data_IF_186440609629
#
_entry.id   IF_186440609629
#
_cell.length_a   1.000
_cell.length_b   1.000
_cell.length_c   1.000
_cell.angle_alpha   90.00
_cell.angle_beta   90.00
_cell.angle_gamma   90.00
#
_symmetry.space_group_name_H-M   'P 1'
#
loop_
_entity.id
_entity.type
_entity.pdbx_description
1 polymer ?
#
# COMPACT_ATOMS: atom_id res chain seq x y z
N UNK A 1 -72.66 -0.39 7.11
CA UNK A 1 -71.92 -0.53 5.50
C UNK A 1 -70.90 0.27 5.84
N UNK A 2 -70.74 1.64 6.15
CA UNK A 2 -69.73 2.77 5.76
C UNK A 2 -68.45 2.38 6.93
N UNK A 3 -68.66 2.00 7.75
CA UNK A 3 -67.34 2.19 8.83
C UNK A 3 -66.33 0.24 8.66
N UNK A 4 -67.12 -0.28 7.92
CA UNK A 4 -66.79 -1.78 6.99
C UNK A 4 -66.04 -1.45 6.23
N UNK A 5 -65.76 0.03 5.36
CA UNK A 5 -65.50 0.15 4.26
C UNK A 5 -64.09 1.09 4.72
N UNK A 6 -64.06 2.15 5.50
CA UNK A 6 -63.72 2.49 5.94
C UNK A 6 -61.97 1.39 6.65
N UNK A 7 -62.49 0.62 7.65
CA UNK A 7 -61.38 -0.62 8.23
C UNK A 7 -60.63 -1.20 7.06
N UNK A 8 -61.37 -1.63 6.27
CA UNK A 8 -61.10 -2.20 4.58
C UNK A 8 -59.79 -0.92 3.93
N UNK A 9 -60.04 0.20 3.78
CA UNK A 9 -59.17 1.16 3.53
C UNK A 9 -58.09 1.29 3.94
N UNK A 10 -58.39 1.29 5.61
CA UNK A 10 -57.04 1.06 5.99
C UNK A 10 -56.09 0.23 6.41
N UNK A 11 -56.73 -0.85 6.42
CA UNK A 11 -56.37 -2.17 6.41
C UNK A 11 -55.01 -2.37 4.86
N UNK A 12 -56.16 -2.13 3.34
CA UNK A 12 -54.81 -1.84 2.65
C UNK A 12 -54.30 -0.85 2.58
N UNK A 13 -54.44 0.28 3.15
CA UNK A 13 -53.10 1.50 3.00
C UNK A 13 -52.17 0.45 4.02
N UNK A 14 -52.30 0.21 4.61
CA UNK A 14 -51.55 -0.53 6.12
C UNK A 14 -50.83 -1.33 5.48
N UNK A 15 -51.13 -2.83 4.30
CA UNK A 15 -50.67 -3.37 3.72
C UNK A 15 -49.85 -3.28 2.77
N UNK A 16 -49.97 -1.85 2.12
CA UNK A 16 -49.09 -1.51 0.49
C UNK A 16 -47.84 -0.41 1.49
N UNK A 17 -47.52 -0.53 2.48
CA UNK A 17 -46.58 -0.50 3.01
C UNK A 17 -45.57 -0.72 3.17
N UNK A 18 -46.04 -2.10 3.31
CA UNK A 18 -44.48 -3.32 4.12
C UNK A 18 -44.00 -2.88 2.38
N UNK A 19 -42.67 -2.41 2.73
CA UNK A 19 -41.53 -2.07 2.02
C UNK A 19 -41.60 -3.65 1.47
N UNK A 20 -41.41 -4.42 0.66
CA UNK A 20 -40.59 -5.36 0.42
C UNK A 20 -39.40 -5.18 0.71
N UNK A 21 -38.54 -6.04 1.84
CA UNK A 21 -37.50 -5.98 1.90
C UNK A 21 -37.04 -6.58 1.10
N UNK A 22 -35.72 -5.90 0.18
CA UNK A 22 -35.12 -6.77 -0.80
C UNK A 22 -33.81 -7.93 -0.09
N UNK A 23 -33.94 -8.80 -0.63
CA UNK A 23 -33.21 -10.02 0.36
C UNK A 23 -32.00 -9.65 -0.86
N UNK A 24 -31.22 -8.39 -0.21
CA UNK A 24 -29.22 -8.86 -0.89
C UNK A 24 -29.15 -10.29 -0.48
N UNK A 25 -28.53 -10.70 -1.40
CA UNK A 25 -27.73 -11.90 -1.32
C UNK A 25 -26.60 -12.39 0.19
N UNK A 26 -26.16 -13.42 0.02
CA UNK A 26 -24.91 -13.47 1.66
C UNK A 26 -24.22 -12.52 0.81
N UNK A 27 -24.17 -11.56 2.50
CA UNK A 27 -23.44 -10.39 2.83
C UNK A 27 -22.13 -10.89 3.26
N UNK A 28 -21.47 -10.98 2.80
CA UNK A 28 -19.69 -11.33 2.71
C UNK A 28 -19.50 -10.42 4.24
N UNK A 29 -18.79 -10.01 5.19
CA UNK A 29 -17.72 -9.32 6.32
C UNK A 29 -16.73 -8.74 5.82
N UNK A 30 -16.93 -7.32 5.57
CA UNK A 30 -15.72 -6.70 5.07
C UNK A 30 -15.12 -6.06 6.14
N UNK A 31 -14.14 -5.48 5.78
CA UNK A 31 -13.09 -4.96 7.26
C UNK A 31 -12.71 -3.13 6.19
N UNK A 32 -12.63 -2.41 7.52
CA UNK A 32 -11.70 -1.47 6.63
C UNK A 32 -10.71 -1.53 6.08
N UNK A 33 -9.69 -0.61 5.68
CA UNK A 33 -8.16 -1.13 5.23
C UNK A 33 -7.57 -0.95 6.73
N UNK A 34 -7.58 -0.26 8.01
CA UNK A 34 -7.43 -0.60 8.86
C UNK A 34 -7.41 -1.67 9.73
N UNK A 35 -8.78 -2.17 9.48
CA UNK A 35 -9.22 -3.45 10.05
C UNK A 35 -9.72 -3.17 11.75
N UNK A 36 -9.70 -1.60 12.14
CA UNK A 36 -10.64 -1.41 12.97
C UNK A 36 -11.91 -1.19 13.01
N UNK A 37 -12.61 -1.58 11.80
CA UNK A 37 -14.60 -0.85 11.61
C UNK A 37 -14.59 -2.45 10.47
N UNK A 38 -15.66 -3.01 10.97
CA UNK A 38 -16.14 -4.26 10.30
C UNK A 38 -17.86 -3.94 9.69
N UNK A 39 -18.44 -4.56 8.41
CA UNK A 39 -19.82 -4.46 8.29
C UNK A 39 -19.54 -5.03 6.81
N UNK A 40 -20.71 -4.55 6.37
CA UNK A 40 -20.99 -5.14 4.96
C UNK A 40 -21.35 -4.29 4.17
N UNK A 41 -20.62 -4.49 2.46
CA UNK A 41 -20.99 -3.78 1.73
C UNK A 41 -22.14 -4.08 0.95
N UNK A 42 -23.13 -3.68 0.00
CA UNK A 42 -24.30 -3.82 -1.12
C UNK A 42 -23.73 -4.87 -2.46
N UNK A 43 -22.35 -4.78 -2.76
CA UNK A 43 -21.86 -5.34 -3.39
C UNK A 43 -20.60 -6.30 -3.25
N UNK A 44 -20.62 -7.52 -3.80
CA UNK A 44 -19.45 -8.73 -3.07
C UNK A 44 -17.81 -8.11 -3.54
N UNK A 45 -17.75 -7.38 -4.89
CA UNK A 45 -16.73 -6.84 -4.66
C UNK A 45 -16.37 -5.57 -4.47
N UNK A 46 -16.91 -4.82 -3.10
CA UNK A 46 -16.71 -3.70 -2.47
C UNK A 46 -15.91 -3.56 -1.58
N UNK A 47 -15.20 -2.72 -1.14
CA UNK A 47 -14.29 -2.67 -0.09
C UNK A 47 -15.66 -1.77 1.25
N UNK A 48 -15.28 -2.03 2.71
CA UNK A 48 -15.85 -1.22 3.35
C UNK A 48 -14.65 0.03 4.13
N UNK A 49 -15.42 1.06 4.07
CA UNK A 49 -15.00 2.51 4.19
C UNK A 49 -15.08 2.38 5.35
N UNK A 50 -16.36 2.70 5.68
CA UNK A 50 -16.56 3.09 7.40
C UNK A 50 -17.95 2.05 7.68
N UNK A 51 -18.05 1.95 8.91
CA UNK A 51 -19.06 0.76 9.47
C UNK A 51 -20.01 2.20 10.22
N UNK A 52 -19.32 3.16 10.50
CA UNK A 52 -20.16 3.84 11.21
C UNK A 52 -21.79 4.44 10.84
N UNK A 53 -22.30 4.72 11.76
CA UNK A 53 -23.58 4.45 11.56
C UNK A 53 -24.28 6.02 10.81
N UNK A 54 -23.17 6.56 10.78
CA UNK A 54 -23.24 8.25 9.94
C UNK A 54 -23.16 8.21 8.43
N UNK A 55 -22.14 7.14 8.12
CA UNK A 55 -21.66 6.73 6.87
C UNK A 55 -22.62 6.76 5.56
N UNK A 56 -22.49 7.55 4.93
CA UNK A 56 -23.53 7.81 3.92
C UNK A 56 -23.61 6.44 2.62
N UNK A 57 -24.98 6.03 2.50
CA UNK A 57 -24.91 4.93 1.92
C UNK A 57 -25.34 5.41 0.46
N UNK A 58 -25.85 6.06 0.26
CA UNK A 58 -26.08 7.36 -1.11
C UNK A 58 -25.15 7.30 -1.92
N UNK A 59 -24.01 7.42 -1.06
CA UNK A 59 -22.37 7.98 -1.60
C UNK A 59 -21.42 6.40 -2.16
N UNK A 60 -21.74 5.41 -1.71
CA UNK A 60 -21.39 4.11 -2.41
C UNK A 60 -20.91 4.23 -3.32
N UNK A 61 -19.86 3.63 -3.88
CA UNK A 61 -18.95 4.14 -5.05
C UNK A 61 -18.82 5.37 -5.36
N UNK A 62 -18.45 6.33 -4.62
CA UNK A 62 -17.77 7.30 -4.85
C UNK A 62 -16.80 8.46 -3.63
N UNK A 63 -15.53 7.48 -4.41
CA UNK A 63 -14.47 7.95 -3.30
C UNK A 63 -14.02 9.37 -3.54
N UNK A 64 -14.61 10.26 -4.06
CA UNK A 64 -14.08 11.39 -3.97
C UNK A 64 -15.39 12.34 -2.74
N UNK A 65 -16.18 11.73 -2.82
CA UNK A 65 -16.81 12.44 -1.36
C UNK A 65 -16.18 11.76 0.02
N UNK A 66 -15.50 11.14 -0.02
CA UNK A 66 -14.71 10.30 1.15
C UNK A 66 -14.43 11.68 2.19
N UNK A 67 -14.24 13.23 1.74
CA UNK A 67 -13.65 14.01 2.86
C UNK A 67 -15.28 14.85 2.76
N UNK A 68 -16.08 14.77 2.34
CA UNK A 68 -17.38 15.50 2.36
C UNK A 68 -18.01 15.54 3.57
N UNK A 69 -18.54 16.33 4.17
CA UNK A 69 -19.27 16.33 5.59
C UNK A 69 -21.06 16.12 5.02
N UNK A 70 -21.82 15.29 5.98
CA UNK A 70 -21.31 14.43 6.72
C UNK A 70 -21.17 12.51 6.16
N UNK A 71 -20.39 11.87 7.10
CA UNK A 71 -19.46 11.22 6.88
C UNK A 71 -19.61 10.69 5.36
N UNK A 72 -18.51 10.28 5.20
CA UNK A 72 -17.91 9.88 3.30
C UNK A 72 -18.82 8.23 3.13
N UNK A 73 -18.65 7.96 2.00
CA UNK A 73 -19.14 6.68 1.61
C UNK A 73 -18.65 5.16 2.59
N UNK A 74 -19.96 4.89 2.76
CA UNK A 74 -19.83 3.76 3.52
C UNK A 74 -18.63 2.56 2.61
N UNK A 75 -18.96 2.51 1.76
CA UNK A 75 -18.24 1.40 0.60
C UNK A 75 -18.02 2.77 -0.75
N UNK A 76 -16.45 1.61 -1.34
CA UNK A 76 -16.37 1.62 -2.68
C UNK A 76 -16.60 0.55 -3.46
N UNK A 77 -16.27 0.77 -4.85
CA UNK A 77 -16.56 -0.39 -5.99
C UNK A 77 -14.82 -1.17 -5.89
N UNK A 78 -14.60 -2.03 -6.38
CA UNK A 78 -13.65 -2.63 -7.08
C UNK A 78 -13.29 -1.50 -8.04
N UNK A 79 -11.83 -1.88 -8.12
CA UNK A 79 -10.82 -0.92 -8.63
C UNK A 79 -10.95 0.82 -8.63
N UNK A 80 -11.68 1.22 -7.30
CA UNK A 80 -11.46 2.79 -7.42
C UNK A 80 -10.87 2.50 -5.46
N UNK A 81 -10.12 3.78 -5.66
CA UNK A 81 -9.55 4.43 -4.25
C UNK A 81 -9.91 5.58 -3.52
N UNK A 82 -9.53 5.29 -2.21
CA UNK A 82 -9.44 6.54 -1.51
C UNK A 82 -7.92 6.47 -0.87
N UNK A 83 -7.22 7.83 -1.06
CA UNK A 83 -5.48 7.88 -0.84
C UNK A 83 -4.76 6.95 -1.93
N UNK A 84 -3.95 6.15 -1.13
CA UNK A 84 -3.15 5.04 -1.28
C UNK A 84 -4.05 3.82 -1.33
N UNK A 85 -5.29 3.79 -0.28
CA UNK A 85 -5.58 2.14 -0.42
C UNK A 85 -7.19 2.28 -1.59
N UNK A 86 -6.47 1.24 -2.25
CA UNK A 86 -6.88 0.51 -3.84
C UNK A 86 -8.22 -0.62 -3.03
N UNK A 87 -9.22 -0.96 -3.86
CA UNK A 87 -10.31 -1.57 -3.78
C UNK A 87 -9.88 -2.68 -4.39
N UNK A 88 -9.56 -4.12 -4.32
CA UNK A 88 -9.45 -5.32 -5.31
C UNK A 88 -10.24 -6.33 -4.89
N UNK A 89 -11.25 -6.52 -5.82
CA UNK A 89 -12.05 -7.84 -5.17
C UNK A 89 -12.70 -7.86 -3.95
N UNK A 90 -12.90 -6.86 -3.42
CA UNK A 90 -13.63 -6.62 -1.80
C UNK A 90 -12.67 -6.62 -1.21
N UNK A 91 -11.65 -6.68 -1.53
CA UNK A 91 -10.35 -6.42 -0.62
C UNK A 91 -9.10 -5.37 -0.38
N UNK A 92 -9.05 -4.61 0.85
CA UNK A 92 -7.57 -3.67 0.72
C UNK A 92 -6.74 -3.84 0.03
N UNK A 93 -6.03 -3.16 -0.39
CA UNK A 93 -4.53 -3.29 -1.06
C UNK A 93 -4.19 -1.37 -1.59
N UNK A 94 -2.53 -1.90 -1.84
CA UNK A 94 -2.46 -0.35 -2.04
C UNK A 94 -2.11 -0.02 -3.60
N UNK A 95 -2.01 1.66 -4.01
CA UNK A 95 -1.65 2.09 -5.52
C UNK A 95 -0.26 1.69 -5.34
N UNK A 96 0.77 1.47 -4.22
CA UNK A 96 2.03 1.71 -3.94
C UNK A 96 2.50 0.36 -4.31
N UNK A 97 1.74 -0.76 -3.91
CA UNK A 97 1.77 -2.13 -4.27
C UNK A 97 1.83 -2.66 -5.72
N UNK A 98 1.39 -2.23 -6.20
CA UNK A 98 1.23 -2.22 -7.84
C UNK A 98 2.15 -0.96 -8.78
N UNK A 99 2.58 0.64 -7.99
CA UNK A 99 3.83 0.80 -8.56
C UNK A 99 4.88 -0.12 -8.04
N UNK A 100 5.34 -0.69 -7.14
CA UNK A 100 6.28 -1.62 -6.81
C UNK A 100 6.25 -3.11 -7.53
N UNK A 101 5.04 -3.30 -7.96
CA UNK A 101 4.61 -4.37 -8.87
C UNK A 101 5.38 -4.10 -9.85
N UNK A 102 4.97 -3.22 -10.64
CA UNK A 102 5.31 -2.55 -12.09
C UNK A 102 7.17 -2.37 -12.18
N UNK A 103 8.03 -1.90 -11.13
CA UNK A 103 9.18 -1.58 -10.93
C UNK A 103 9.98 -2.57 -10.87
N UNK A 104 9.50 -4.09 -9.67
CA UNK A 104 9.88 -5.20 -9.89
C UNK A 104 10.13 -5.95 -11.19
N UNK A 105 8.99 -6.06 -12.31
CA UNK A 105 8.44 -6.81 -13.23
C UNK A 105 9.86 -5.87 -14.08
N UNK A 106 9.83 -4.89 -14.02
CA UNK A 106 10.80 -3.98 -14.96
C UNK A 106 12.25 -4.55 -14.83
N UNK A 107 12.66 -4.54 -13.60
CA UNK A 107 13.83 -4.94 -12.72
C UNK A 107 14.49 -5.94 -13.58
N UNK A 108 13.43 -6.93 -13.01
CA UNK A 108 13.62 -8.24 -13.16
C UNK A 108 14.05 -8.88 -14.62
N UNK A 109 13.52 -7.68 -15.95
CA UNK A 109 13.25 -7.40 -17.46
C UNK A 109 14.83 -7.44 -17.90
N UNK A 110 15.33 -6.53 -17.26
CA UNK A 110 16.58 -5.67 -17.47
C UNK A 110 17.87 -6.08 -16.42
N UNK A 111 18.04 -6.51 -15.43
CA UNK A 111 19.37 -7.09 -14.46
C UNK A 111 18.84 -8.57 -13.60
N UNK A 112 19.78 -8.74 -13.21
CA UNK A 112 19.83 -10.09 -11.94
C UNK A 112 20.26 -9.21 -11.00
N UNK A 113 20.47 -7.65 -10.73
CA UNK A 113 21.20 -7.14 -9.28
C UNK A 113 20.30 -5.69 -9.23
N UNK A 114 19.32 -5.90 -8.65
CA UNK A 114 18.38 -4.79 -8.00
C UNK A 114 17.90 -4.82 -6.97
N UNK A 115 17.63 -3.43 -6.28
CA UNK A 115 16.93 -2.95 -5.03
C UNK A 115 16.04 -2.28 -5.00
N UNK A 116 14.59 -3.00 -5.01
CA UNK A 116 13.06 -2.02 -4.64
C UNK A 116 13.25 -1.82 -3.00
N UNK A 117 12.92 -0.22 -2.92
CA UNK A 117 12.15 -0.19 -1.76
C UNK A 117 11.19 0.70 -1.58
N UNK A 118 10.30 0.46 -1.19
CA UNK A 118 9.20 1.16 -1.13
C UNK A 118 8.66 1.69 0.59
N UNK A 119 8.77 2.65 0.94
CA UNK A 119 8.10 3.66 2.05
C UNK A 119 7.61 4.90 1.87
N UNK A 120 7.37 5.68 3.18
CA UNK A 120 7.20 6.95 3.32
C UNK A 120 8.19 7.80 2.48
N UNK A 121 8.42 9.01 2.02
CA UNK A 121 9.17 9.60 1.60
C UNK A 121 9.97 10.39 2.11
N UNK A 122 10.02 10.21 3.55
CA UNK A 122 11.14 10.38 4.26
C UNK A 122 12.11 9.22 3.96
N UNK A 123 11.44 8.00 4.60
CA UNK A 123 11.97 6.66 4.62
C UNK A 123 12.52 6.45 3.40
N UNK A 124 11.86 6.91 1.98
CA UNK A 124 12.52 6.22 1.00
C UNK A 124 13.50 7.07 0.50
N UNK A 125 13.86 8.40 0.35
CA UNK A 125 14.46 9.65 0.39
C UNK A 125 15.74 9.81 1.15
N UNK A 126 15.69 9.22 2.25
CA UNK A 126 16.48 9.82 3.78
C UNK A 126 17.61 9.68 3.35
N UNK A 127 18.09 8.41 2.26
CA UNK A 127 20.09 8.88 2.73
C UNK A 127 20.60 9.15 1.15
N UNK A 128 19.63 10.48 0.76
CA UNK A 128 20.52 10.92 -0.55
C UNK A 128 20.57 12.37 -0.89
N UNK A 129 20.46 13.25 0.25
CA UNK A 129 20.71 14.75 0.44
C UNK A 129 20.01 15.39 -0.66
N UNK A 130 19.36 14.39 -1.64
CA UNK A 130 18.83 15.07 -2.96
C UNK A 130 18.56 15.98 -2.99
N UNK A 131 19.52 17.33 -3.19
CA UNK A 131 18.95 18.78 -3.98
C UNK A 131 18.00 18.96 -5.02
N UNK A 132 16.48 19.27 -4.68
CA UNK A 132 15.74 19.75 -5.50
C UNK A 132 15.66 21.09 -6.17
N UNK A 133 15.20 22.19 -6.91
CA UNK A 133 15.19 23.67 -7.38
C UNK A 133 16.17 24.03 -8.69
N UNK A 134 15.90 25.32 -8.36
CA UNK A 134 16.93 26.37 -9.02
C UNK A 134 18.28 26.68 -8.95
N UNK A 135 18.92 27.29 -9.10
CA UNK A 135 20.47 28.07 -8.72
C UNK A 135 19.50 29.07 -7.47
N UNK A 136 20.01 28.75 -6.14
CA UNK A 136 19.39 30.40 -5.04
C UNK A 136 18.22 29.26 -4.10
N UNK A 137 17.83 28.57 -4.42
CA UNK A 137 16.31 27.75 -3.99
C UNK A 137 16.50 26.11 -3.76
N UNK A 138 17.42 25.78 -3.71
CA UNK A 138 17.81 24.63 -3.81
C UNK A 138 17.34 23.98 -2.33
N UNK A 139 16.00 22.72 -2.30
CA UNK A 139 15.72 22.35 -0.91
C UNK A 139 16.00 21.05 -1.00
N UNK A 140 16.06 20.15 -0.07
CA UNK A 140 16.31 18.79 -0.05
C UNK A 140 14.47 18.30 -0.85
N UNK A 141 14.68 17.03 -1.28
CA UNK A 141 13.57 16.12 -1.78
C UNK A 141 12.85 16.01 -0.44
N UNK A 142 13.15 15.67 0.68
CA UNK A 142 12.37 15.59 2.06
C UNK A 142 11.74 16.64 2.50
N UNK A 143 12.04 18.51 1.98
CA UNK A 143 11.21 19.46 2.39
C UNK A 143 10.55 19.62 1.38
N UNK A 144 10.46 19.19 0.23
CA UNK A 144 9.68 19.03 -1.69
C UNK A 144 8.52 18.96 -0.66
N UNK A 145 8.41 17.24 0.12
CA UNK A 145 7.15 16.61 0.17
C UNK A 145 6.80 17.17 1.66
N UNK A 146 7.62 17.35 2.37
CA UNK A 146 7.24 17.86 3.82
C UNK A 146 5.90 18.48 3.67
N UNK A 147 5.94 19.84 3.32
CA UNK A 147 4.83 20.72 2.95
C UNK A 147 3.48 20.61 1.90
N UNK A 148 3.74 19.46 1.13
CA UNK A 148 3.09 19.33 -0.01
C UNK A 148 1.83 18.42 0.04
N UNK A 149 1.17 19.56 0.39
CA UNK A 149 -0.34 19.29 0.89
C UNK A 149 -1.25 19.62 0.11
N UNK A 150 -1.88 19.14 -0.91
CA UNK A 150 -3.70 19.35 -1.35
C UNK A 150 -4.61 19.61 -0.85
N UNK A 151 -5.64 20.33 -1.79
CA UNK A 151 -7.41 20.52 -1.02
C UNK A 151 -7.49 18.77 -1.40
N UNK A 152 -8.48 17.95 -0.78
CA UNK A 152 -8.96 17.42 -1.27
C UNK A 152 -10.56 17.72 -1.70
N UNK A 153 -10.98 16.80 -2.92
CA UNK A 153 -12.40 17.55 -3.69
C UNK A 153 -13.22 17.31 -2.41
N UNK A 154 -14.15 18.70 -2.57
CA UNK A 154 -15.51 19.12 -1.90
C UNK A 154 -14.86 19.28 -0.05
N UNK A 155 -14.19 19.71 -0.05
CA UNK A 155 -13.59 19.64 1.59
C UNK A 155 -12.37 20.53 1.75
N UNK A 156 -12.83 21.07 2.68
CA UNK A 156 -11.13 22.07 3.34
C UNK A 156 -10.64 21.17 3.65
N UNK A 157 -10.50 19.95 3.64
CA UNK A 157 -9.15 18.90 4.43
C UNK A 157 -8.06 19.16 3.43
N UNK A 158 -6.69 18.80 4.04
CA UNK A 158 -5.74 18.84 3.45
C UNK A 158 -5.09 17.97 3.72
N UNK A 159 -4.83 17.14 2.65
CA UNK A 159 -3.73 15.62 2.90
C UNK A 159 -2.48 15.61 1.89
N UNK A 160 -1.81 14.72 2.00
CA UNK A 160 -0.42 14.93 0.82
C UNK A 160 -0.93 14.57 -0.44
N UNK A 161 0.19 15.28 -1.17
CA UNK A 161 -0.65 15.19 -2.89
C UNK A 161 0.02 13.88 -3.12
N UNK A 162 0.83 13.16 -2.65
CA UNK A 162 1.54 11.54 -3.01
C UNK A 162 1.07 11.53 -1.81
N UNK A 163 1.35 9.89 -1.81
CA UNK A 163 1.20 8.71 -1.00
C UNK A 163 2.97 8.12 -0.70
N UNK A 164 3.00 7.00 -0.66
CA UNK A 164 3.92 6.36 -0.38
C UNK A 164 5.31 6.21 -1.62
N UNK A 165 6.12 6.07 -1.91
CA UNK A 165 7.54 6.16 -2.70
C UNK A 165 7.88 4.69 -2.82
N UNK A 166 7.98 4.11 -4.12
CA UNK A 166 9.01 2.94 -4.40
C UNK A 166 9.89 3.73 -5.01
N UNK A 167 11.26 3.65 -5.02
CA UNK A 167 12.37 3.28 -5.30
C UNK A 167 13.36 2.17 -5.93
N UNK A 168 13.37 2.18 -6.82
CA UNK A 168 14.23 1.12 -7.66
C UNK A 168 15.86 1.35 -8.16
N UNK A 169 17.12 1.16 -7.26
CA UNK A 169 18.34 0.70 -8.13
C UNK A 169 18.69 -0.40 -9.12
N UNK A 170 18.65 -0.12 -10.42
CA UNK A 170 19.48 -1.31 -11.16
C UNK A 170 20.55 -0.99 -11.77
N UNK A 171 21.04 -2.33 -12.52
CA UNK A 171 22.31 -1.47 -13.37
C UNK A 171 22.23 -0.25 -14.60
N UNK A 172 20.68 -0.32 -14.71
CA UNK A 172 20.66 0.87 -15.58
C UNK A 172 20.41 1.90 -15.41
N UNK A 173 19.91 2.52 -14.44
CA UNK A 173 19.83 3.30 -13.20
C UNK A 173 18.88 3.33 -12.06
N UNK A 174 17.81 4.17 -11.95
CA UNK A 174 17.16 4.75 -10.58
C UNK A 174 15.95 4.73 -11.41
N UNK A 175 14.79 4.12 -10.65
CA UNK A 175 13.26 4.62 -10.76
C UNK A 175 12.85 4.71 -9.65
N UNK A 176 11.89 5.90 -9.89
CA UNK A 176 11.11 6.51 -8.82
C UNK A 176 9.27 6.55 -8.62
N UNK A 177 8.88 5.76 -8.08
CA UNK A 177 7.30 6.12 -8.35
C UNK A 177 6.88 6.22 -7.34
N UNK A 178 5.17 6.63 -7.49
CA UNK A 178 4.10 7.22 -6.27
C UNK A 178 2.91 7.54 -6.74
N UNK A 179 1.43 7.32 -6.24
CA UNK A 179 0.42 7.44 -6.10
C UNK A 179 0.11 8.73 -5.87
N UNK A 180 -0.78 9.39 -6.53
CA UNK A 180 -1.50 10.77 -6.24
C UNK A 180 -3.09 11.27 -5.65
N UNK A 181 -2.64 12.04 -4.94
CA UNK A 181 -4.22 12.25 -4.51
C UNK A 181 -4.72 13.70 -4.90
N UNK A 182 -4.00 14.39 -6.13
CA UNK A 182 -4.41 15.29 -7.12
C UNK A 182 -4.11 14.63 -8.30
N UNK A 183 -4.92 15.65 -9.74
CA UNK A 183 -4.73 15.33 -10.85
C UNK A 183 -3.09 15.89 -11.08
N UNK A 184 -2.78 14.59 -12.13
CA UNK A 184 -1.15 14.47 -12.40
C UNK A 184 -0.71 16.81 -12.93
N UNK A 185 -1.82 16.51 -13.57
CA UNK A 185 -1.94 18.51 -14.42
C UNK A 185 -2.52 19.24 -13.49
N UNK A 186 -2.26 19.26 -12.32
CA UNK A 186 -2.87 20.07 -11.47
C UNK A 186 -2.14 21.60 -11.71
N UNK A 187 -2.82 22.56 -11.90
CA UNK A 187 -2.00 23.60 -11.77
C UNK A 187 -1.56 24.30 -10.68
N UNK A 188 -1.66 24.15 -9.19
CA UNK A 188 -1.25 24.30 -8.01
C UNK A 188 -0.33 23.09 -7.36
N UNK A 189 -0.60 21.81 -7.81
CA UNK A 189 0.11 20.96 -6.80
C UNK A 189 0.29 19.80 -7.99
N UNK A 190 0.87 19.98 -9.02
CA UNK A 190 1.12 18.90 -10.32
C UNK A 190 2.40 18.36 -9.50
N UNK A 191 2.37 17.25 -9.59
CA UNK A 191 4.08 16.35 -9.35
C UNK A 191 4.67 16.31 -10.82
N UNK A 192 4.49 17.01 -11.69
CA UNK A 192 5.47 17.13 -12.89
C UNK A 192 6.54 18.63 -12.65
N UNK A 193 5.70 19.36 -11.70
CA UNK A 193 6.71 20.36 -11.29
C UNK A 193 8.22 19.99 -10.69
N UNK A 194 7.84 18.96 -9.46
CA UNK A 194 9.29 18.51 -8.72
C UNK A 194 10.19 17.11 -9.96
N UNK A 195 9.64 16.77 -11.31
CA UNK A 195 10.59 16.30 -12.55
C UNK A 195 11.00 17.59 -13.04
N UNK A 196 10.65 19.00 -12.97
CA UNK A 196 11.20 20.16 -13.73
C UNK A 196 10.50 20.20 -15.06
N UNK A 197 9.37 19.54 -15.27
CA UNK A 197 8.46 19.80 -16.11
C UNK A 197 6.86 20.32 -15.90
N UNK A 198 6.24 20.82 -16.71
CA UNK A 198 5.05 21.55 -17.39
C UNK A 198 3.67 20.43 -16.87
N UNK A 199 2.94 21.24 -16.04
CA UNK A 199 1.88 20.39 -15.91
C UNK A 199 1.00 19.86 -16.93
N UNK A 200 0.98 20.15 -18.05
CA UNK A 200 0.27 19.56 -19.64
C UNK A 200 1.48 18.30 -19.78
N UNK A 201 2.46 18.14 -19.93
CA UNK A 201 3.61 17.12 -19.87
C UNK A 201 3.08 15.80 -20.08
N UNK A 202 1.62 15.35 -19.07
CA UNK A 202 1.26 14.13 -19.63
C UNK A 202 -0.14 14.10 -20.31
N UNK A 203 -0.34 15.20 -20.91
CA UNK A 203 -2.05 15.68 -21.46
C UNK A 203 -1.84 14.74 -22.87
N UNK A 204 -0.80 14.10 -23.22
CA UNK A 204 -0.98 12.58 -24.26
C UNK A 204 -1.95 11.68 -24.07
N UNK A 205 -1.26 11.02 -22.08
CA UNK A 205 -2.14 9.95 -21.75
C UNK A 205 -3.38 10.45 -21.54
N UNK A 206 -4.06 9.37 -22.77
CA UNK A 206 -5.44 9.41 -22.40
C UNK A 206 -6.13 8.35 -21.46
N UNK A 207 -7.35 9.05 -21.03
CA UNK A 207 -8.26 8.21 -19.64
C UNK A 207 -8.56 7.04 -19.24
N UNK A 208 -8.96 6.56 -18.25
CA UNK A 208 -9.06 4.94 -18.00
C UNK A 208 -7.94 3.80 -18.28
N UNK A 209 -7.10 3.84 -19.04
CA UNK A 209 -5.68 3.00 -19.65
C UNK A 209 -5.13 2.25 -17.90
N UNK A 210 -5.74 1.22 -17.88
CA UNK A 210 -5.24 0.37 -16.56
C UNK A 210 -3.74 0.09 -16.97
N UNK A 211 -3.10 0.43 -18.13
CA UNK A 211 -1.78 0.55 -18.04
C UNK A 211 -0.91 1.47 -18.31
N UNK A 212 0.42 1.92 -18.07
CA UNK A 212 1.51 2.93 -17.84
C UNK A 212 1.70 3.41 -19.15
N UNK A 213 1.48 5.12 -19.25
CA UNK A 213 1.69 5.07 -20.37
C UNK A 213 2.72 6.06 -20.79
N UNK A 214 3.58 6.45 -21.42
CA UNK A 214 4.78 7.94 -22.01
C UNK A 214 4.10 8.77 -21.77
N UNK A 215 4.42 10.35 -21.37
CA UNK A 215 3.96 11.38 -20.95
C UNK A 215 4.86 11.55 -22.21
N UNK A 216 4.52 13.17 -22.44
CA UNK A 216 4.99 13.64 -24.33
C UNK A 216 6.04 14.63 -23.51
N UNK A 217 7.00 14.58 -24.35
CA UNK A 217 8.16 16.01 -23.91
C UNK A 217 9.39 15.53 -23.22
N UNK A 218 9.96 14.34 -23.42
CA UNK A 218 10.54 13.76 -22.06
C UNK A 218 11.91 13.99 -23.33
N UNK A 219 13.07 14.82 -22.80
CA UNK A 219 14.38 14.59 -23.55
C UNK A 219 15.51 13.23 -23.55
N UNK A 220 16.60 12.78 -23.96
CA UNK A 220 17.17 12.19 -23.54
C UNK A 220 17.45 11.13 -22.45
N UNK A 221 17.45 11.74 -20.89
CA UNK A 221 18.14 11.62 -19.98
C UNK A 221 17.27 10.93 -18.86
N UNK A 222 15.86 10.39 -19.24
CA UNK A 222 14.73 9.96 -18.41
C UNK A 222 13.70 9.70 -19.12
N UNK A 223 12.43 9.13 -18.42
CA UNK A 223 11.32 9.08 -19.15
C UNK A 223 10.32 8.96 -17.89
N UNK A 224 9.06 9.37 -17.93
CA UNK A 224 7.79 9.95 -17.47
C UNK A 224 6.69 8.54 -17.46
N UNK A 225 6.55 7.59 -16.91
CA UNK A 225 5.13 7.07 -17.12
C UNK A 225 4.12 7.17 -16.38
N UNK A 226 2.65 7.11 -16.60
CA UNK A 226 1.16 7.75 -15.79
C UNK A 226 0.31 6.77 -16.23
N UNK A 227 -0.25 6.34 -15.02
CA UNK A 227 -1.47 5.23 -15.12
C UNK A 227 -2.61 6.03 -14.50
N UNK A 228 -3.71 6.30 -15.81
CA UNK A 228 -4.58 7.41 -15.00
C UNK A 228 -5.72 6.15 -14.23
N UNK A 229 -5.82 5.30 -14.62
CA UNK A 229 -6.52 4.03 -13.33
C UNK A 229 -6.11 4.46 -12.19
N UNK A 230 -4.94 4.03 -12.41
CA UNK A 230 -4.66 4.25 -10.57
C UNK A 230 -4.07 5.94 -10.39
N UNK A 231 -3.93 7.15 -11.06
CA UNK A 231 -3.02 8.15 -11.05
C UNK A 231 -2.16 8.18 -10.20
N UNK A 232 -1.31 7.51 -10.63
CA UNK A 232 0.38 7.29 -10.18
C UNK A 232 1.06 7.17 -11.41
N UNK A 233 2.75 7.80 -11.38
CA UNK A 233 3.97 8.01 -11.70
C UNK A 233 4.64 7.22 -11.62
N UNK A 234 5.91 6.72 -12.52
CA UNK A 234 6.71 6.38 -12.36
C UNK A 234 7.64 7.31 -13.52
N UNK A 235 9.04 7.82 -13.04
CA UNK A 235 10.18 8.36 -13.85
C UNK A 235 11.17 7.07 -13.70
N UNK A 236 11.50 6.81 -14.87
CA UNK A 236 13.20 6.61 -15.12
C UNK A 236 14.01 7.37 -15.59
N UNK A 237 15.29 6.93 -14.56
CA UNK A 237 16.28 7.97 -14.91
C UNK A 237 16.89 7.34 -16.24
N UNK A 238 16.64 6.24 -17.25
CA UNK A 238 17.00 5.86 -18.29
C UNK A 238 16.30 5.78 -19.45
N UNK A 239 16.88 5.60 -20.17
CA UNK A 239 16.42 5.50 -22.03
C UNK A 239 15.29 4.41 -22.10
N UNK A 240 15.44 3.49 -21.23
CA UNK A 240 14.79 1.96 -20.92
C UNK A 240 13.18 2.52 -20.99
N UNK A 241 12.53 1.82 -21.93
CA UNK A 241 11.26 1.23 -21.92
C UNK A 241 10.58 0.92 -20.19
N UNK A 242 9.57 0.99 -19.61
CA UNK A 242 8.72 0.18 -18.77
C UNK A 242 8.11 -0.67 -19.66
N UNK A 243 7.69 -1.82 -19.20
CA UNK A 243 7.51 -2.95 -19.68
C UNK A 243 6.24 -2.95 -19.30
N UNK A 244 4.65 -3.35 -20.52
CA UNK A 244 3.32 -3.12 -19.83
C UNK A 244 3.33 -4.99 -18.54
N UNK A 245 3.02 -4.64 -17.58
CA UNK A 245 2.68 -5.76 -16.81
C UNK A 245 1.17 -6.13 -16.25
N UNK A 246 0.76 -7.54 -16.51
CA UNK A 246 -0.13 -7.96 -15.39
C UNK A 246 0.44 -7.78 -14.06
N UNK A 247 0.26 -6.98 -13.40
CA UNK A 247 1.35 -6.80 -12.41
C UNK A 247 0.20 -8.16 -11.14
N UNK A 248 -1.08 -8.65 -11.09
CA UNK A 248 -1.87 -9.16 -10.89
C UNK A 248 -1.37 -10.75 -10.80
N UNK A 249 -0.68 -11.35 -12.05
CA UNK A 249 -0.32 -12.39 -12.51
C UNK A 249 1.40 -12.53 -12.28
N UNK A 250 2.16 -11.51 -12.25
CA UNK A 250 3.36 -10.82 -11.70
C UNK A 250 3.10 -11.58 -9.87
N UNK A 251 2.70 -10.64 -9.50
CA UNK A 251 2.53 -11.04 -7.85
C UNK A 251 2.09 -12.55 -7.35
N UNK A 252 1.31 -13.14 -7.88
CA UNK A 252 0.66 -14.29 -8.02
C UNK A 252 2.12 -15.58 -8.19
N UNK A 253 2.62 -15.24 -9.12
CA UNK A 253 3.94 -15.74 -9.63
C UNK A 253 5.16 -15.73 -8.78
N UNK A 254 5.47 -14.23 -8.48
CA UNK A 254 6.88 -13.91 -7.86
C UNK A 254 6.99 -13.93 -6.84
N UNK A 255 5.84 -12.86 -6.26
CA UNK A 255 5.80 -12.39 -4.83
C UNK A 255 4.76 -12.99 -4.00
N UNK A 256 3.66 -13.48 -4.26
CA UNK A 256 3.13 -14.58 -3.34
C UNK A 256 3.60 -15.85 -2.89
N UNK A 257 4.40 -16.45 -3.54
CA UNK A 257 5.29 -17.26 -2.60
C UNK A 257 6.77 -16.86 -1.91
N UNK A 258 6.70 -15.83 -1.77
CA UNK A 258 7.95 -15.22 -0.65
C UNK A 258 6.94 -14.61 0.46
N UNK A 259 5.40 -14.59 0.33
CA UNK A 259 4.81 -14.13 1.71
C UNK A 259 4.23 -15.35 2.29
N UNK A 260 4.01 -16.53 1.50
CA UNK A 260 3.62 -17.71 1.84
C UNK A 260 4.43 -18.52 2.08
N UNK A 261 5.95 -18.35 1.88
CA UNK A 261 7.00 -18.91 2.65
C UNK A 261 7.47 -18.00 4.44
N UNK A 262 7.26 -16.78 4.11
CA UNK A 262 6.66 -16.06 5.91
C UNK A 262 6.10 -16.16 6.45
N UNK A 263 4.47 -16.90 6.14
CA UNK A 263 3.67 -16.70 6.26
C UNK A 263 3.79 -18.36 7.16
N UNK A 264 3.83 -19.22 6.31
CA UNK A 264 4.45 -20.83 7.01
C UNK A 264 5.19 -20.66 7.92
N UNK A 265 6.37 -19.88 8.02
CA UNK A 265 7.20 -19.67 9.14
C UNK A 265 6.52 -19.41 10.24
N UNK A 266 5.71 -18.13 10.08
CA UNK A 266 5.35 -17.59 11.29
C UNK A 266 4.25 -18.86 11.78
N UNK A 267 3.05 -19.37 11.27
CA UNK A 267 2.19 -20.30 11.59
C UNK A 267 3.04 -21.41 12.51
N UNK A 268 4.34 -22.24 11.69
CA UNK A 268 4.67 -23.28 12.25
C UNK A 268 5.41 -23.58 13.11
N UNK A 269 6.49 -22.01 12.86
CA UNK A 269 7.16 -21.75 14.02
C UNK A 269 7.26 -20.93 15.03
N UNK A 270 6.12 -19.74 15.25
CA UNK A 270 6.26 -18.19 15.96
C UNK A 270 5.20 -18.38 16.38
N UNK A 271 3.94 -18.54 15.39
CA UNK A 271 2.30 -18.66 16.16
C UNK A 271 2.16 -19.59 17.26
N UNK A 272 1.88 -18.96 18.49
CA UNK A 272 0.91 -19.73 19.41
C UNK A 272 0.14 -18.94 19.61
N UNK A 273 -1.47 -19.42 19.40
CA UNK A 273 -2.85 -17.91 19.38
C UNK A 273 -3.43 -18.38 21.07
N UNK A 274 -2.71 -18.96 21.83
CA UNK A 274 -2.92 -19.30 23.36
C UNK A 274 -2.01 -18.31 23.73
N UNK A 275 -0.97 -18.00 23.38
CA UNK A 275 0.04 -16.74 23.96
C UNK A 275 -0.01 -15.35 23.62
N UNK A 276 -0.52 -14.52 23.93
CA UNK A 276 -0.80 -12.76 23.56
C UNK A 276 0.62 -12.83 22.67
N UNK A 277 1.48 -13.05 23.69
CA UNK A 277 3.16 -12.86 22.98
C UNK A 277 3.22 -13.40 22.00
N UNK A 278 2.80 -14.48 21.19
CA UNK A 278 3.23 -14.91 20.63
C UNK A 278 1.73 -15.04 19.26
N UNK A 279 1.15 -14.81 19.78
CA UNK A 279 -0.33 -14.04 18.65
C UNK A 279 -0.24 -13.46 17.03
N UNK A 280 0.02 -14.45 16.33
CA UNK A 280 0.27 -13.67 14.71
C UNK A 280 -0.80 -13.94 14.01
N UNK A 281 -1.81 -14.09 14.63
CA UNK A 281 -2.84 -14.88 13.87
C UNK A 281 -2.95 -13.76 12.26
N UNK A 282 -2.76 -12.71 12.72
CA UNK A 282 -3.02 -11.18 11.62
C UNK A 282 -1.96 -11.50 10.05
N UNK A 283 -1.07 -12.94 10.29
CA UNK A 283 -0.13 -12.24 9.31
C UNK A 283 -0.62 -12.93 7.65
N UNK A 284 -2.09 -13.80 7.68
CA UNK A 284 -2.48 -14.49 7.05
C UNK A 284 -3.56 -13.08 6.27
N UNK A 285 -3.40 -12.22 6.79
CA UNK A 285 -4.12 -11.09 6.39
C UNK A 285 -3.42 -9.94 5.96
N UNK A 286 -2.16 -9.79 5.89
CA UNK A 286 -1.24 -8.83 5.07
C UNK A 286 -1.59 -8.66 3.62
N UNK A 287 -2.04 -7.46 3.29
CA UNK A 287 -2.90 -7.12 1.90
C UNK A 287 -2.12 -5.79 1.26
N UNK A 288 -1.98 -4.39 2.27
CA UNK A 288 -1.40 -3.44 1.95
C UNK A 288 -0.51 -3.03 0.89
N UNK A 289 0.91 -3.80 1.51
CA UNK A 289 2.29 -3.81 0.97
C UNK A 289 3.16 -2.70 0.51
N UNK A 290 2.41 -1.19 1.02
CA UNK A 290 2.68 -0.10 0.98
C UNK A 290 4.30 -0.22 1.60
N UNK A 291 5.04 -0.85 2.35
CA UNK A 291 5.99 -0.74 2.59
C UNK A 291 7.28 -1.98 2.93
N UNK A 292 7.67 -2.22 2.00
CA UNK A 292 8.69 -3.08 1.38
C UNK A 292 9.57 -3.38 0.48
N UNK A 293 10.50 -4.26 0.97
CA UNK A 293 11.74 -4.31 0.17
C UNK A 293 11.93 -5.46 -0.35
N UNK A 294 12.85 -4.97 -1.24
CA UNK A 294 13.32 -6.57 -2.27
C UNK A 294 14.77 -5.84 -3.20
N UNK A 295 15.65 -6.82 -2.70
CA UNK A 295 17.30 -7.23 -2.88
C UNK A 295 17.61 -8.29 -3.68
N UNK A 296 17.88 -7.96 -4.76
CA UNK A 296 18.72 -9.51 -5.59
C UNK A 296 19.77 -8.99 -6.16
N UNK A 297 20.51 -10.26 -5.43
CA UNK A 297 22.05 -10.78 -6.37
C UNK A 297 22.22 -12.19 -6.94
N UNK A 298 22.14 -12.33 -8.30
CA UNK A 298 22.06 -13.27 -9.28
C UNK A 298 21.26 -14.00 -8.46
N UNK A 299 21.58 -14.92 -7.30
CA UNK A 299 20.71 -16.20 -6.83
C UNK A 299 20.45 -15.88 -5.19
N UNK A 300 20.93 -14.70 -4.79
CA UNK A 300 20.24 -14.74 -3.45
C UNK A 300 19.73 -13.21 -3.39
N UNK A 301 18.31 -13.28 -2.37
CA UNK A 301 17.55 -12.42 -2.36
C UNK A 301 17.24 -11.82 -1.49
N UNK A 302 16.91 -10.90 -0.77
CA UNK A 302 16.14 -10.11 0.45
C UNK A 302 14.80 -9.77 0.20
N UNK A 303 13.57 -10.55 0.86
CA UNK A 303 12.35 -9.96 0.64
C UNK A 303 11.62 -9.19 2.41
N UNK A 304 11.07 -8.43 2.18
CA UNK A 304 10.77 -7.99 3.61
C UNK A 304 9.39 -7.13 3.29
N UNK A 305 8.71 -6.84 4.21
CA UNK A 305 7.72 -6.15 4.55
C UNK A 305 6.95 -5.53 5.81
N UNK A 306 6.70 -4.61 6.14
CA UNK A 306 6.49 -3.81 7.61
C UNK A 306 5.05 -3.54 7.28
N UNK A 307 4.11 -3.87 7.84
CA UNK A 307 2.42 -3.31 8.19
C UNK A 307 2.09 -2.78 9.35
N UNK A 308 1.88 -1.47 9.32
CA UNK A 308 1.70 -0.45 10.49
C UNK A 308 0.12 -0.24 10.88
N UNK A 309 -0.05 -0.35 12.21
CA UNK A 309 -1.64 -0.38 12.55
C UNK A 309 -2.82 -1.22 11.94
N UNK A 310 -2.29 -2.12 11.06
CA UNK A 310 -3.44 -3.14 10.08
C UNK A 310 -4.03 -4.08 10.92
N UNK A 311 -4.25 -4.23 12.34
CA UNK A 311 -5.01 -5.09 13.12
C UNK A 311 -6.01 -4.33 14.03
N UNK A 312 -6.66 -5.16 14.35
CA UNK A 312 -8.02 -4.67 15.41
C UNK A 312 -7.42 -4.43 16.68
N UNK A 313 -6.25 -5.13 17.21
CA UNK A 313 -5.04 -4.36 17.88
C UNK A 313 -4.24 -3.12 17.64
N UNK A 314 -4.14 -2.54 16.55
CA UNK A 314 -3.17 -1.47 16.01
C UNK A 314 -1.91 -1.98 16.58
N UNK A 315 -1.24 -3.35 16.39
CA UNK A 315 0.04 -4.06 15.84
C UNK A 315 0.52 -3.35 14.46
N UNK A 316 1.95 -3.11 14.52
CA UNK A 316 3.09 -2.99 13.54
C UNK A 316 3.22 -4.45 13.66
N UNK A 317 3.83 -4.78 12.27
CA UNK A 317 4.85 -6.16 12.39
C UNK A 317 5.38 -6.26 10.86
N UNK A 318 6.57 -7.03 11.41
CA UNK A 318 7.42 -7.17 9.73
C UNK A 318 7.36 -8.42 9.39
N UNK A 319 8.00 -9.30 8.82
CA UNK A 319 8.64 -10.06 7.69
C UNK A 319 9.17 -10.11 6.96
N UNK A 320 10.71 -10.46 7.06
CA UNK A 320 11.86 -10.74 5.90
C UNK A 320 11.89 -12.07 5.90
N UNK A 321 12.60 -12.84 4.89
CA UNK A 321 12.82 -13.62 3.96
C UNK A 321 14.30 -13.04 3.64
N UNK A 322 15.54 -14.60 4.26
CA UNK A 322 16.94 -13.89 3.58
C UNK A 322 16.90 -15.64 2.78
N UNK A 323 16.85 -15.16 1.49
CA UNK A 323 17.48 -16.85 0.64
C UNK A 323 18.79 -16.82 -0.06
N UNK A 324 18.99 -17.86 0.36
CA UNK A 324 21.19 -18.26 0.09
C UNK A 324 21.59 -17.56 0.42
N UNK A 325 21.28 -16.75 1.72
CA UNK A 325 22.79 -16.44 2.09
C UNK A 325 23.16 -17.38 3.12
N UNK A 326 22.25 -18.50 3.79
CA UNK A 326 23.24 -19.54 4.69
C UNK A 326 23.62 -19.22 6.38
N UNK A 327 22.68 -18.18 6.62
CA UNK A 327 22.60 -18.20 8.27
C UNK A 327 22.18 -19.45 8.88
N UNK A 328 22.62 -19.17 10.13
CA UNK A 328 22.61 -19.85 11.15
C UNK A 328 21.73 -19.25 12.20
N UNK A 329 21.56 -20.06 13.35
CA UNK A 329 20.78 -19.48 14.74
C UNK A 329 21.96 -18.75 15.36
N UNK A 330 23.12 -18.29 15.44
CA UNK A 330 24.20 -17.48 16.07
C UNK A 330 23.81 -16.34 15.83
N UNK A 331 23.71 -16.18 14.23
CA UNK A 331 22.96 -14.69 13.30
C UNK A 331 21.51 -14.02 13.62
N UNK A 332 20.41 -15.44 14.20
CA UNK A 332 19.98 -14.80 14.96
C UNK A 332 19.80 -13.90 15.73
N UNK A 333 20.52 -14.42 16.47
CA UNK A 333 20.76 -13.53 17.92
C UNK A 333 21.77 -12.33 17.84
N UNK A 334 22.72 -12.62 16.97
CA UNK A 334 23.93 -11.28 16.80
C UNK A 334 23.57 -10.24 16.08
N UNK A 335 22.55 -10.59 15.33
CA UNK A 335 22.24 -9.29 14.17
C UNK A 335 20.70 -9.03 14.65
N UNK A 336 19.73 -9.85 14.86
CA UNK A 336 18.70 -9.49 15.21
C UNK A 336 18.25 -9.07 16.93
N UNK A 337 17.92 -10.32 17.19
CA UNK A 337 17.78 -10.04 18.61
C UNK A 337 18.23 -9.50 19.36
N UNK A 338 19.55 -8.67 19.04
CA UNK A 338 19.91 -7.53 19.79
C UNK A 338 18.66 -6.24 19.67
N UNK A 339 17.68 -6.38 19.19
CA UNK A 339 16.73 -5.23 18.60
C UNK A 339 15.57 -5.73 19.58
N UNK A 340 15.55 -6.92 19.87
CA UNK A 340 14.36 -7.12 20.82
C UNK A 340 14.31 -7.35 22.09
N UNK A 341 15.49 -7.49 22.72
CA UNK A 341 15.75 -7.90 23.63
C UNK A 341 16.06 -6.61 25.06
N UNK A 342 15.70 -5.64 25.06
CA UNK A 342 15.14 -4.24 25.88
C UNK A 342 13.70 -4.16 26.14
N UNK A 343 12.69 -5.24 25.71
CA UNK A 343 11.21 -5.28 25.66
C UNK A 343 10.78 -6.49 25.74
N UNK A 344 10.48 -7.25 27.01
CA UNK A 344 10.11 -8.45 27.82
C UNK A 344 8.79 -8.33 27.25
N UNK A 345 8.56 -9.57 26.02
CA UNK A 345 7.26 -9.54 25.29
C UNK A 345 6.81 -8.82 23.66
N UNK A 346 7.84 -8.33 23.00
CA UNK A 346 7.96 -8.24 21.84
C UNK A 346 9.15 -8.32 21.81
N UNK A 347 8.85 -9.40 20.80
CA UNK A 347 10.23 -10.65 20.29
C UNK A 347 10.63 -10.32 18.70
N UNK A 348 11.85 -10.16 18.32
CA UNK A 348 11.75 -10.56 17.14
C UNK A 348 12.30 -12.15 17.43
N UNK A 349 11.67 -12.67 15.71
CA UNK A 349 11.53 -14.30 15.89
C UNK A 349 12.62 -14.60 15.02
N UNK A 350 13.47 -15.45 15.26
CA UNK A 350 14.11 -16.26 14.06
C UNK A 350 14.64 -17.50 14.83
N UNK A 351 14.46 -17.71 15.48
CA UNK A 351 15.07 -18.82 16.14
C UNK A 351 15.10 -20.71 15.39
N UNK A 352 15.73 -21.08 15.47
CA UNK A 352 15.69 -23.14 15.28
C UNK A 352 15.13 -22.86 13.94
N UNK A 353 16.01 -22.24 12.91
CA UNK A 353 16.27 -22.38 11.60
C UNK A 353 17.63 -23.01 10.72
N UNK A 354 17.35 -23.82 10.14
CA UNK A 354 18.12 -24.98 9.11
C UNK A 354 17.66 -24.16 7.55
N UNK A 355 18.74 -23.98 6.65
CA UNK A 355 18.39 -24.27 5.22
C UNK A 355 19.14 -23.07 4.82
N UNK A 356 19.23 -22.62 3.61
CA UNK A 356 19.53 -22.13 2.69
C UNK A 356 18.80 -20.55 3.07
N UNK A 357 17.60 -20.35 3.04
CA UNK A 357 17.07 -19.72 3.76
C UNK A 357 16.54 -19.04 5.24
N UNK A 358 16.38 -18.12 5.41
CA UNK A 358 16.26 -17.39 6.63
C UNK A 358 15.45 -16.57 7.27
N UNK A 359 14.39 -16.49 8.08
CA UNK A 359 13.36 -15.57 8.46
C UNK A 359 13.56 -14.77 9.66
N UNK A 360 13.36 -13.43 9.49
CA UNK A 360 12.91 -12.50 10.98
C UNK A 360 11.81 -12.26 10.90
N UNK A 361 10.81 -12.43 12.19
CA UNK A 361 9.72 -11.33 12.28
C UNK A 361 9.36 -11.14 13.61
N UNK A 362 8.90 -10.04 13.16
CA UNK A 362 8.36 -9.00 14.54
C UNK A 362 7.15 -8.53 14.53
N UNK A 363 6.89 -8.27 15.79
CA UNK A 363 5.19 -7.45 16.21
C UNK A 363 5.40 -5.85 17.32
N UNK A 364 5.04 -5.05 17.11
CA UNK A 364 5.26 -4.07 18.36
C UNK A 364 3.62 -3.68 17.98
N UNK A 365 3.22 -2.94 19.47
CA UNK A 365 2.10 -2.62 19.68
C UNK A 365 2.27 -1.21 19.04
N UNK A 366 0.92 -0.40 18.70
CA UNK A 366 0.89 0.87 18.77
C UNK A 366 1.79 2.11 19.55
N UNK A 367 2.39 3.17 19.26
CA UNK A 367 3.53 3.33 20.06
C UNK A 367 4.53 2.50 21.27
N UNK A 368 4.44 1.49 20.88
CA UNK A 368 5.43 0.56 21.64
C UNK A 368 6.77 0.59 20.42
N UNK A 369 8.23 1.10 20.73
CA UNK A 369 9.65 1.00 20.58
C UNK A 369 9.46 -0.27 20.42
N UNK A 370 9.24 -0.67 19.11
CA UNK A 370 10.08 -2.09 18.29
C UNK A 370 11.65 -1.91 17.61
N UNK A 371 12.42 -1.98 17.73
CA UNK A 371 13.50 -1.46 17.82
C UNK A 371 13.83 -2.29 16.01
N UNK A 372 13.61 -3.42 15.90
CA UNK A 372 13.38 -4.16 14.59
C UNK A 372 12.47 -3.36 13.64
N UNK A 373 11.28 -2.64 13.88
CA UNK A 373 10.55 -2.16 13.42
C UNK A 373 10.73 -0.48 12.79
N UNK A 374 11.58 -0.29 13.90
CA UNK A 374 12.41 1.21 14.31
C UNK A 374 13.36 1.44 13.10
N UNK A 375 14.19 0.32 12.93
CA UNK A 375 15.46 -0.36 12.35
C UNK A 375 15.36 -0.91 11.18
N UNK A 376 14.05 -0.96 10.46
CA UNK A 376 13.36 -1.04 9.07
C UNK A 376 14.26 -0.57 8.00
N UNK A 377 14.75 0.53 8.44
CA UNK A 377 15.41 1.90 7.68
C UNK A 377 16.76 0.72 7.73
N UNK A 378 17.73 0.53 8.50
CA UNK A 378 18.79 0.31 9.47
C UNK A 378 19.00 -1.06 8.74
N UNK A 379 18.42 -2.07 8.45
CA UNK A 379 18.52 -3.53 8.36
C UNK A 379 18.45 -3.66 6.89
N UNK A 380 17.81 -2.50 6.03
CA UNK A 380 17.71 -2.32 4.44
C UNK A 380 19.02 -1.67 4.09
N UNK A 381 19.38 -0.84 4.85
CA UNK A 381 21.13 0.05 4.70
C UNK A 381 21.92 -0.49 4.60
N UNK A 382 22.01 -1.60 5.66
CA UNK A 382 23.16 -2.57 6.04
C UNK A 382 23.20 -3.78 5.03
N UNK A 383 22.17 -4.41 4.59
CA UNK A 383 22.04 -5.06 3.48
C UNK A 383 22.06 -4.91 1.78
N UNK A 384 22.04 -3.28 1.69
CA UNK A 384 22.44 -2.81 0.42
C UNK A 384 23.64 -3.30 0.06
N UNK A 385 23.36 -4.48 -1.15
CA UNK A 385 25.01 -4.08 -1.91
C UNK A 385 25.32 -2.75 -2.34
N UNK A 386 26.68 -2.18 -1.63
CA UNK A 386 27.78 -1.65 -2.14
C UNK A 386 27.69 -1.08 -3.81
#
# INVERSE_FOLDING_TARGET
MKKALVLLLFVILLASSVYAAKWVGPLTLQHSWDRKEHGFCPGPGMCLVSASPDANEEWNGLPNRYFSDPPGPKCINDGQYILDYFCEDGQWTTRTKMIGLSLLDFAQSKSSDYVLFCDDYESAFNQYQYLVGSEGDTKLVEDLFKDYRCEQPNSTTRTACTNHFCVLKYRGGTAVGTSLNTNIGDEDYSFLFALNHSGDACDNVQGSASSWQQCTDWTKTGRVYYNPALNAVIYLSSSDALASSDYSAFFASFIEPEFDDIHDYVKDKVEDPDESALNFSFFKDTSLYNRWYYSRQISKYVFGFLEKDQTEFAYDYVGIKYAGYGFDSDDCTNMFKQYGERNKGRGVFCDDQSGSDFFVVAKGAKNSESPLIDAWQDIDSKLRPK
#
